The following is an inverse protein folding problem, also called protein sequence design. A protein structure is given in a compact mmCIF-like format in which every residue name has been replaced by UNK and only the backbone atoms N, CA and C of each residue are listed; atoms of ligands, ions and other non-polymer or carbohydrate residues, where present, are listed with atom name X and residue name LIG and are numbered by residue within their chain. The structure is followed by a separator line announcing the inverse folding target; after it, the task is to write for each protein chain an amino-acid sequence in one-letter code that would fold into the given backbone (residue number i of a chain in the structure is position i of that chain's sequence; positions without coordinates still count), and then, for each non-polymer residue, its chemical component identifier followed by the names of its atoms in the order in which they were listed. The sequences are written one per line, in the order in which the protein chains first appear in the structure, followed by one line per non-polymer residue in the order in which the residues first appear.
data_IF_738027423298
#
_entry.id   IF_738027423298
#
_cell.length_a   1.000
_cell.length_b   1.000
_cell.length_c   1.000
_cell.angle_alpha   90.00
_cell.angle_beta   90.00
_cell.angle_gamma   90.00
#
_symmetry.space_group_name_H-M   'P 1'
#
loop_
_entity.id
_entity.type
_entity.pdbx_description
1 polymer ?
#
# COMPACT_ATOMS: atom_id res chain seq x y z
N UNK A 1 -12.86 -47.66 -24.96
CA UNK A 1 -13.71 -48.28 -26.34
C UNK A 1 -13.82 -49.53 -25.98
N UNK A 2 -14.74 -50.52 -25.50
CA UNK A 2 -14.44 -52.30 -25.35
C UNK A 2 -15.06 -53.08 -26.66
N UNK A 3 -16.62 -52.08 -27.35
CA UNK A 3 -16.84 -53.01 -28.23
C UNK A 3 -17.21 -51.70 -29.47
N UNK A 4 -17.07 -52.23 -30.93
CA UNK A 4 -18.00 -51.26 -31.90
C UNK A 4 -19.18 -51.68 -32.14
N UNK A 5 -19.82 -50.39 -32.89
CA UNK A 5 -21.27 -50.99 -32.84
C UNK A 5 -21.81 -51.23 -34.72
N UNK A 6 -22.39 -52.42 -34.59
CA UNK A 6 -22.92 -52.71 -35.48
C UNK A 6 -24.00 -52.19 -36.05
N UNK A 7 -23.67 -51.15 -37.85
CA UNK A 7 -24.70 -50.37 -38.42
C UNK A 7 -25.36 -51.46 -38.57
N UNK A 8 -27.41 -50.64 -38.38
CA UNK A 8 -28.38 -51.95 -38.86
C UNK A 8 -28.83 -52.05 -40.24
N UNK A 9 -28.59 -50.49 -40.38
CA UNK A 9 -29.05 -50.06 -42.09
C UNK A 9 -27.55 -50.29 -42.67
N UNK A 10 -27.94 -51.13 -44.10
CA UNK A 10 -26.80 -50.81 -45.02
C UNK A 10 -26.32 -49.52 -45.60
N UNK A 11 -27.07 -48.58 -45.34
CA UNK A 11 -26.79 -47.42 -45.29
C UNK A 11 -24.95 -46.72 -45.05
N UNK A 12 -24.38 -46.29 -45.91
CA UNK A 12 -22.87 -45.59 -45.75
C UNK A 12 -23.09 -44.64 -45.00
N UNK A 13 -23.27 -44.74 -43.65
CA UNK A 13 -23.25 -43.08 -43.18
C UNK A 13 -21.71 -42.68 -43.61
N UNK A 14 -22.31 -41.13 -44.10
CA UNK A 14 -20.88 -40.34 -44.60
C UNK A 14 -21.14 -39.11 -43.95
N UNK A 15 -19.81 -38.68 -43.02
CA UNK A 15 -19.85 -37.65 -42.05
C UNK A 15 -19.99 -37.75 -41.15
N UNK A 16 -20.03 -36.74 -40.18
CA UNK A 16 -20.71 -36.54 -38.91
C UNK A 16 -22.01 -36.96 -38.16
N UNK A 17 -22.29 -37.56 -39.17
CA UNK A 17 -23.71 -38.13 -38.70
C UNK A 17 -23.89 -39.57 -37.75
N UNK A 18 -24.15 -39.30 -35.99
CA UNK A 18 -23.86 -39.74 -35.17
C UNK A 18 -25.05 -40.69 -35.24
N UNK A 19 -25.05 -42.18 -34.80
CA UNK A 19 -26.34 -43.11 -35.12
C UNK A 19 -26.30 -43.58 -33.76
N UNK A 20 -28.16 -43.07 -32.69
CA UNK A 20 -27.67 -44.23 -31.62
C UNK A 20 -28.55 -45.33 -31.79
N UNK A 21 -28.06 -46.45 -30.93
CA UNK A 21 -28.87 -47.90 -30.83
C UNK A 21 -28.98 -47.82 -29.43
N UNK A 22 -30.38 -48.29 -28.90
CA UNK A 22 -30.91 -48.59 -27.68
C UNK A 22 -30.81 -49.72 -27.34
N UNK A 23 -29.70 -50.49 -26.83
CA UNK A 23 -29.75 -51.24 -26.26
C UNK A 23 -30.82 -51.77 -24.53
N UNK A 24 -31.44 -52.03 -25.19
CA UNK A 24 -32.83 -52.71 -24.14
C UNK A 24 -32.70 -54.03 -23.40
N UNK A 25 -32.21 -54.93 -24.32
CA UNK A 25 -31.66 -56.60 -23.98
C UNK A 25 -30.93 -57.05 -24.08
N UNK A 26 -30.28 -58.22 -23.45
CA UNK A 26 -28.93 -58.78 -24.29
C UNK A 26 -29.13 -59.72 -25.25
N UNK A 27 -30.46 -59.80 -26.16
CA UNK A 27 -30.33 -59.88 -27.30
C UNK A 27 -29.75 -58.67 -28.43
N UNK A 28 -30.21 -57.74 -28.13
CA UNK A 28 -29.91 -56.44 -28.27
C UNK A 28 -28.28 -56.42 -28.56
N UNK A 29 -27.68 -56.40 -27.31
CA UNK A 29 -26.66 -56.21 -27.05
C UNK A 29 -25.31 -57.19 -28.14
N UNK A 30 -25.99 -59.08 -28.17
CA UNK A 30 -25.58 -59.75 -29.03
C UNK A 30 -25.72 -59.25 -30.29
N UNK A 31 -26.65 -58.67 -30.92
CA UNK A 31 -26.99 -58.50 -32.35
C UNK A 31 -26.41 -57.13 -32.35
N UNK A 32 -26.28 -56.07 -31.89
CA UNK A 32 -25.62 -54.46 -32.51
C UNK A 32 -24.04 -54.30 -32.21
N UNK A 33 -23.32 -55.43 -30.77
CA UNK A 33 -22.40 -54.92 -30.36
C UNK A 33 -21.24 -56.05 -30.86
N UNK A 34 -20.14 -55.85 -31.62
CA UNK A 34 -19.50 -56.58 -31.78
C UNK A 34 -17.81 -55.99 -31.41
N UNK A 35 -17.01 -57.50 -31.12
CA UNK A 35 -15.42 -56.76 -30.76
C UNK A 35 -14.91 -56.32 -31.77
N UNK A 36 -13.94 -55.39 -31.49
CA UNK A 36 -13.29 -54.38 -32.40
C UNK A 36 -12.26 -55.43 -33.26
N UNK A 37 -11.65 -55.73 -33.97
CA UNK A 37 -10.82 -56.63 -34.59
C UNK A 37 -9.34 -56.63 -34.34
N UNK A 38 -8.72 -57.74 -33.49
CA UNK A 38 -7.54 -57.76 -33.01
C UNK A 38 -6.50 -57.18 -34.01
N UNK A 39 -6.31 -56.81 -35.11
CA UNK A 39 -5.55 -56.43 -35.57
C UNK A 39 -5.33 -54.75 -35.62
N UNK A 40 -6.45 -54.23 -34.78
CA UNK A 40 -6.51 -52.88 -34.49
C UNK A 40 -6.27 -53.09 -32.94
N UNK A 41 -5.77 -53.54 -32.11
CA UNK A 41 -5.23 -53.25 -30.53
C UNK A 41 -4.53 -52.91 -30.07
N UNK A 42 -3.16 -52.77 -30.88
CA UNK A 42 -1.90 -52.31 -30.56
C UNK A 42 -2.14 -50.48 -31.08
N UNK A 43 -2.78 -50.65 -32.05
CA UNK A 43 -3.04 -49.02 -32.27
C UNK A 43 -3.96 -48.69 -31.37
N UNK A 44 -5.09 -49.33 -31.30
CA UNK A 44 -5.98 -48.62 -29.82
C UNK A 44 -5.18 -48.54 -28.52
N UNK A 45 -4.80 -49.32 -28.20
CA UNK A 45 -3.70 -49.20 -27.01
C UNK A 45 -2.75 -47.99 -26.92
N UNK A 46 -2.12 -47.69 -28.13
CA UNK A 46 -1.07 -46.49 -28.26
C UNK A 46 -1.89 -45.50 -28.54
N UNK A 47 -2.80 -45.77 -28.86
CA UNK A 47 -4.21 -44.35 -28.62
C UNK A 47 -4.58 -43.72 -27.29
N UNK A 48 -5.20 -44.91 -26.88
CA UNK A 48 -5.62 -45.01 -25.58
C UNK A 48 -4.47 -44.60 -24.23
N UNK A 49 -3.32 -44.78 -24.63
CA UNK A 49 -2.09 -44.58 -23.71
C UNK A 49 -1.72 -42.87 -24.09
N UNK A 50 -1.45 -42.72 -25.57
CA UNK A 50 -1.51 -40.89 -25.74
C UNK A 50 -2.62 -40.42 -25.14
N UNK A 51 -3.63 -40.56 -25.23
CA UNK A 51 -4.96 -39.82 -24.32
C UNK A 51 -5.37 -39.74 -22.82
N UNK A 52 -4.47 -40.84 -22.11
CA UNK A 52 -4.29 -41.18 -20.94
C UNK A 52 -3.38 -40.28 -20.54
N UNK A 53 -1.90 -39.75 -21.24
CA UNK A 53 -1.15 -39.11 -20.97
C UNK A 53 -1.43 -37.89 -20.82
N UNK A 54 -1.96 -37.52 -22.24
CA UNK A 54 -2.37 -36.29 -22.35
C UNK A 54 -3.49 -35.51 -21.27
N UNK A 55 -4.40 -36.41 -20.89
CA UNK A 55 -5.76 -35.77 -19.92
C UNK A 55 -4.26 -35.78 -18.26
N UNK A 56 -3.73 -37.02 -18.14
CA UNK A 56 -2.56 -36.30 -16.69
C UNK A 56 -2.18 -35.32 -16.93
N UNK A 57 -1.36 -34.64 -18.30
CA UNK A 57 -0.88 -33.43 -18.52
C UNK A 57 -1.80 -32.10 -17.96
N UNK A 58 -2.67 -32.26 -18.65
CA UNK A 58 -3.91 -30.84 -18.27
C UNK A 58 -3.98 -31.49 -16.95
N UNK A 59 -4.36 -32.87 -16.43
CA UNK A 59 -4.66 -32.32 -14.82
C UNK A 59 -3.60 -31.42 -14.56
N UNK A 60 -2.67 -32.16 -14.21
CA UNK A 60 -0.91 -31.13 -13.63
C UNK A 60 -1.21 -30.09 -14.17
N UNK A 61 -0.94 -29.90 -14.66
CA UNK A 61 -1.28 -28.27 -15.54
C UNK A 61 -2.22 -27.25 -14.51
N UNK A 62 -3.57 -27.94 -14.35
CA UNK A 62 -4.63 -27.40 -13.85
C UNK A 62 -4.52 -27.34 -11.87
N UNK A 63 -3.68 -29.04 -12.05
CA UNK A 63 -3.38 -28.68 -10.18
C UNK A 63 -1.79 -27.58 -9.88
N UNK A 64 -0.76 -27.02 -10.87
CA UNK A 64 0.20 -26.49 -10.38
C UNK A 64 -0.74 -25.12 -10.66
N UNK A 65 -1.56 -24.21 -11.71
CA UNK A 65 -2.43 -22.97 -12.02
C UNK A 65 -3.15 -22.91 -10.48
N UNK A 66 -3.47 -23.81 -9.66
CA UNK A 66 -4.52 -23.76 -8.79
C UNK A 66 -3.48 -23.37 -7.41
N UNK A 67 -2.48 -24.31 -7.61
CA UNK A 67 -1.62 -24.48 -6.37
C UNK A 67 -0.74 -22.90 -6.39
N UNK A 68 -0.40 -22.28 -7.77
CA UNK A 68 0.03 -21.26 -7.42
C UNK A 68 -0.90 -20.02 -7.12
N UNK A 69 -2.17 -20.23 -7.77
CA UNK A 69 -3.12 -19.06 -6.93
C UNK A 69 -3.56 -18.64 -5.87
N UNK A 70 -3.37 -20.38 -5.23
CA UNK A 70 -3.78 -20.25 -3.76
C UNK A 70 -1.95 -19.57 -2.71
N UNK A 71 -1.20 -20.14 -3.40
CA UNK A 71 -0.07 -19.09 -2.94
C UNK A 71 0.27 -17.46 -3.15
N UNK A 72 -0.21 -17.17 -4.11
CA UNK A 72 -0.42 -15.56 -4.64
C UNK A 72 -1.43 -15.08 -3.27
N UNK A 73 -2.70 -15.61 -3.04
CA UNK A 73 -3.93 -15.57 -2.06
C UNK A 73 -3.22 -15.49 -1.05
N UNK A 74 -2.20 -16.18 -0.61
CA UNK A 74 -1.86 -17.02 0.75
C UNK A 74 -0.87 -15.61 0.99
N UNK A 75 -0.02 -15.13 0.04
CA UNK A 75 1.14 -14.05 0.03
C UNK A 75 0.92 -12.74 0.53
N UNK A 76 -0.45 -12.62 -0.65
CA UNK A 76 -1.09 -11.14 -0.32
C UNK A 76 -2.14 -10.83 1.28
N UNK A 77 -2.33 -12.22 1.34
CA UNK A 77 -2.83 -12.24 2.83
C UNK A 77 -2.02 -11.63 3.83
N UNK A 78 -0.99 -12.68 4.16
CA UNK A 78 0.47 -12.29 4.73
C UNK A 78 0.84 -11.33 5.06
N UNK A 79 1.02 -10.34 3.74
CA UNK A 79 1.47 -8.81 3.67
C UNK A 79 0.33 -7.49 4.26
N UNK A 80 -0.75 -7.78 4.06
CA UNK A 80 -1.96 -7.27 4.52
C UNK A 80 -2.17 -7.50 5.71
N UNK A 81 -1.70 -8.45 6.39
CA UNK A 81 -1.71 -8.77 7.79
C UNK A 81 -0.81 -7.46 8.55
N UNK A 82 0.24 -6.96 8.10
CA UNK A 82 1.48 -6.17 8.40
C UNK A 82 0.59 -4.99 8.93
N UNK A 83 -0.88 -4.35 7.65
CA UNK A 83 -1.69 -3.22 7.73
C UNK A 83 -2.67 -3.62 8.11
N UNK A 84 -3.17 -3.67 9.35
CA UNK A 84 -5.05 -3.79 9.86
C UNK A 84 -6.15 -3.34 8.92
N UNK A 85 -5.55 -1.63 8.25
CA UNK A 85 -6.44 -0.98 7.58
C UNK A 85 -6.73 -1.77 6.09
N UNK A 86 -5.74 -2.22 5.61
CA UNK A 86 -5.98 -2.52 3.92
C UNK A 86 -6.19 -4.42 4.08
N UNK A 87 -6.81 -5.11 5.04
CA UNK A 87 -7.44 -6.27 5.26
C UNK A 87 -8.42 -6.34 4.51
N UNK A 88 -7.80 -7.66 3.16
CA UNK A 88 -8.54 -7.77 2.08
C UNK A 88 -8.99 -6.59 0.67
N UNK A 89 -8.23 -5.80 1.43
CA UNK A 89 -8.35 -4.82 -0.38
C UNK A 89 -7.73 -5.08 -1.40
N UNK A 90 -6.66 -5.91 -1.79
CA UNK A 90 -6.23 -6.13 -2.56
C UNK A 90 -7.21 -7.42 -3.33
N UNK A 91 -8.33 -8.10 -2.66
CA UNK A 91 -9.13 -8.94 -2.77
C UNK A 91 -10.57 -8.50 -3.65
N UNK A 92 -10.83 -7.14 -3.26
CA UNK A 92 -11.68 -6.07 -3.75
C UNK A 92 -11.86 -5.24 -4.70
N UNK A 93 -10.34 -5.21 -5.00
CA UNK A 93 -9.68 -4.08 -5.76
C UNK A 93 -9.50 -5.20 -7.11
N UNK A 94 -8.89 -6.37 -7.12
CA UNK A 94 -8.79 -7.48 -8.02
C UNK A 94 -10.31 -7.68 -8.76
N UNK A 95 -11.30 -7.86 -7.21
CA UNK A 95 -12.39 -8.24 -8.39
C UNK A 95 -13.45 -7.13 -9.22
N UNK A 96 -13.14 -5.98 -8.47
CA UNK A 96 -13.37 -5.01 -8.56
C UNK A 96 -12.85 -4.37 -10.29
N UNK A 97 -11.91 -5.02 -10.43
CA UNK A 97 -11.45 -4.75 -11.77
C UNK A 97 -11.62 -5.65 -12.71
N UNK A 98 -11.93 -6.94 -12.42
CA UNK A 98 -12.81 -8.09 -12.60
C UNK A 98 -13.72 -7.35 -13.43
N UNK A 99 -14.51 -7.35 -12.71
CA UNK A 99 -16.41 -6.80 -13.23
C UNK A 99 -16.09 -5.96 -13.87
N UNK A 100 -15.22 -4.38 -13.42
CA UNK A 100 -14.75 -3.38 -14.91
C UNK A 100 -14.73 -3.82 -16.22
N UNK A 101 -13.72 -4.71 -16.52
CA UNK A 101 -12.84 -5.65 -17.45
C UNK A 101 -14.57 -6.48 -18.56
N UNK A 102 -14.92 -7.05 -17.62
CA UNK A 102 -16.13 -7.61 -18.11
C UNK A 102 -17.44 -6.60 -18.58
N UNK A 103 -17.40 -5.57 -18.01
CA UNK A 103 -18.85 -4.50 -18.34
C UNK A 103 -18.13 -3.71 -19.22
N UNK A 104 -16.82 -3.69 -19.53
CA UNK A 104 -16.75 -2.76 -21.06
C UNK A 104 -16.78 -3.89 -21.87
N UNK A 105 -16.79 -5.47 -21.78
CA UNK A 105 -17.06 -5.97 -22.79
C UNK A 105 -17.96 -6.00 -23.66
N UNK A 106 -19.54 -5.34 -22.83
CA UNK A 106 -20.91 -5.33 -22.66
C UNK A 106 -20.96 -4.22 -23.54
N UNK A 107 -20.10 -3.46 -23.57
CA UNK A 107 -19.88 -1.71 -24.10
C UNK A 107 -20.03 -1.97 -25.63
N UNK A 108 -21.28 -1.41 -26.41
CA UNK A 108 -21.21 -1.69 -27.78
C UNK A 108 -20.69 -0.08 -28.67
N UNK A 109 -20.75 0.64 -27.84
CA UNK A 109 -20.71 2.07 -28.69
C UNK A 109 -19.82 3.04 -27.46
N UNK A 110 -19.47 4.07 -28.82
CA UNK A 110 -18.39 5.01 -27.87
C UNK A 110 -16.97 4.80 -27.75
N UNK A 111 -16.06 4.92 -26.87
CA UNK A 111 -14.81 5.35 -26.99
C UNK A 111 -14.76 3.85 -26.29
N UNK A 112 -14.97 3.02 -25.43
CA UNK A 112 -15.39 1.74 -25.21
C UNK A 112 -15.80 0.34 -25.93
N UNK A 113 -16.43 1.15 -26.78
CA UNK A 113 -16.85 -0.20 -27.49
C UNK A 113 -16.06 -1.15 -28.94
N UNK A 114 -15.12 -0.16 -28.77
CA UNK A 114 -13.82 -1.35 -29.63
C UNK A 114 -12.87 -2.36 -28.68
N UNK A 115 -13.00 -2.45 -27.37
CA UNK A 115 -12.26 -3.04 -26.34
C UNK A 115 -12.79 -4.24 -26.47
N UNK A 116 -12.17 -5.27 -25.89
CA UNK A 116 -12.37 -6.56 -25.53
C UNK A 116 -11.20 -7.33 -24.91
N UNK A 117 -11.78 -7.46 -23.76
CA UNK A 117 -10.99 -8.55 -22.67
C UNK A 117 -11.04 -9.72 -23.28
N UNK A 118 -10.16 -10.48 -23.73
CA UNK A 118 -9.77 -11.82 -23.49
C UNK A 118 -9.93 -12.55 -22.25
N UNK A 119 -10.48 -14.01 -21.67
CA UNK A 119 -10.77 -14.33 -20.87
C UNK A 119 -8.94 -14.65 -19.57
N UNK A 120 -8.45 -14.43 -20.42
CA UNK A 120 -6.57 -14.58 -20.56
C UNK A 120 -6.15 -12.86 -19.96
N UNK A 121 -6.64 -12.11 -20.42
CA UNK A 121 -6.75 -10.71 -20.27
C UNK A 121 -7.24 -10.56 -19.07
N UNK A 122 -8.48 -10.46 -18.68
CA UNK A 122 -8.52 -10.46 -17.49
C UNK A 122 -8.47 -11.26 -16.42
N UNK A 123 -8.08 -12.37 -16.49
CA UNK A 123 -7.37 -13.16 -15.37
C UNK A 123 -5.69 -12.44 -15.32
N UNK A 124 -5.21 -12.01 -16.26
CA UNK A 124 -4.10 -11.19 -15.72
C UNK A 124 -3.83 -9.86 -15.10
N UNK A 125 -5.28 -9.29 -15.21
CA UNK A 125 -5.38 -7.67 -14.91
C UNK A 125 -5.96 -8.19 -13.10
N UNK A 126 -6.46 -9.75 -12.75
CA UNK A 126 -7.22 -9.79 -11.71
C UNK A 126 -5.85 -10.49 -10.86
N UNK A 127 -4.81 -11.22 -11.38
CA UNK A 127 -3.53 -11.33 -10.78
C UNK A 127 -2.42 -9.95 -10.80
N UNK A 128 -2.57 -9.29 -11.32
CA UNK A 128 -1.79 -7.97 -11.14
C UNK A 128 -2.17 -7.07 -10.22
N UNK A 129 -3.90 -6.86 -10.48
CA UNK A 129 -4.09 -6.47 -9.29
C UNK A 129 -4.26 -6.72 -7.68
N UNK A 130 -4.09 -8.06 -7.58
CA UNK A 130 -4.02 -9.31 -6.52
C UNK A 130 -2.08 -8.49 -5.62
N UNK A 131 -1.42 -8.93 -6.45
CA UNK A 131 -0.09 -8.18 -6.70
C UNK A 131 0.48 -6.38 -6.19
N UNK A 132 -0.51 -5.89 -6.57
CA UNK A 132 -0.07 -4.23 -7.35
C UNK A 132 0.70 -4.10 -6.21
N UNK A 133 0.33 -3.84 -4.37
CA UNK A 133 0.62 -3.87 -3.19
C UNK A 133 2.09 -4.28 -2.67
N UNK A 134 2.10 -5.38 -2.77
CA UNK A 134 3.10 -6.25 -2.73
C UNK A 134 4.55 -5.94 -2.16
N UNK A 135 5.15 -4.58 -2.60
CA UNK A 135 6.27 -4.14 -2.71
C UNK A 135 5.98 -3.45 -1.14
N UNK A 136 4.61 -3.20 -0.61
CA UNK A 136 4.51 -2.41 0.55
C UNK A 136 5.62 -3.49 1.73
N UNK A 137 5.68 -4.56 1.48
CA UNK A 137 6.53 -5.40 2.20
C UNK A 137 7.80 -4.66 3.04
N UNK A 138 8.61 -3.57 1.90
CA UNK A 138 9.76 -2.85 1.93
C UNK A 138 9.84 -1.74 2.50
N UNK A 139 8.42 -1.27 2.60
CA UNK A 139 8.43 0.11 3.66
C UNK A 139 8.00 -0.51 4.91
N UNK A 140 8.61 0.84 5.64
CA UNK A 140 8.54 0.71 7.26
C UNK A 140 7.28 1.45 7.78
N UNK A 141 6.93 0.42 8.41
CA UNK A 141 5.48 0.53 9.10
C UNK A 141 5.06 1.38 9.97
N UNK A 142 6.04 2.08 10.44
CA UNK A 142 5.78 3.37 11.07
C UNK A 142 5.48 4.61 10.14
N UNK A 143 5.62 4.61 8.75
CA UNK A 143 5.37 5.44 8.11
C UNK A 143 4.07 5.51 7.72
N UNK A 144 3.58 4.01 7.05
CA UNK A 144 2.28 3.64 7.00
C UNK A 144 1.47 4.69 8.21
N UNK A 145 2.14 4.39 9.47
CA UNK A 145 0.86 4.10 10.73
C UNK A 145 0.94 5.49 11.03
N UNK A 146 2.25 6.87 10.39
CA UNK A 146 1.87 7.75 11.27
C UNK A 146 0.74 8.95 10.58
N UNK A 147 0.11 8.82 12.15
CA UNK A 147 -1.58 9.78 11.79
C UNK A 147 -1.58 11.16 11.93
N UNK A 148 0.17 11.91 12.77
CA UNK A 148 0.14 13.17 12.59
C UNK A 148 1.58 13.22 12.21
N UNK A 149 2.20 15.02 12.07
CA UNK A 149 3.25 15.11 11.10
C UNK A 149 4.84 14.44 12.04
N UNK A 150 4.80 14.66 13.61
CA UNK A 150 5.47 14.06 14.22
C UNK A 150 5.02 12.70 14.49
N UNK A 151 6.26 11.86 15.07
CA UNK A 151 6.20 10.63 15.17
C UNK A 151 5.87 10.87 16.72
N UNK A 152 5.04 9.38 17.50
CA UNK A 152 4.77 9.78 18.82
C UNK A 152 6.40 10.31 19.77
N UNK A 153 7.52 9.31 19.51
CA UNK A 153 8.21 10.04 19.97
C UNK A 153 9.08 11.14 19.92
N UNK A 154 9.30 11.32 18.64
CA UNK A 154 9.74 13.02 18.26
C UNK A 154 8.63 14.02 19.17
N UNK A 155 7.37 13.27 19.23
CA UNK A 155 6.49 14.92 19.46
C UNK A 155 7.07 14.42 21.18
N UNK A 156 6.80 13.12 21.88
CA UNK A 156 7.39 13.70 23.32
C UNK A 156 8.46 14.72 23.65
N UNK A 157 9.75 13.94 22.92
CA UNK A 157 10.75 14.73 22.68
C UNK A 157 10.63 16.25 22.71
N UNK A 158 9.38 16.84 21.62
CA UNK A 158 9.80 18.00 21.43
C UNK A 158 8.93 18.65 22.62
N UNK A 159 7.81 18.47 23.11
CA UNK A 159 7.21 18.61 24.53
C UNK A 159 8.05 18.87 25.66
N UNK A 160 9.26 18.03 26.10
CA UNK A 160 10.36 18.04 26.85
C UNK A 160 11.29 18.95 26.97
N UNK A 161 11.58 19.04 25.95
CA UNK A 161 12.43 20.17 25.22
C UNK A 161 11.67 21.78 25.58
N UNK A 162 10.44 22.04 24.79
CA UNK A 162 9.67 22.73 25.51
C UNK A 162 9.79 23.17 27.27
N UNK A 163 9.29 22.12 27.86
CA UNK A 163 9.34 22.22 29.27
C UNK A 163 10.73 22.64 29.74
N UNK A 164 11.96 22.05 29.08
CA UNK A 164 13.16 22.17 30.03
C UNK A 164 13.65 23.69 29.57
N UNK A 165 12.74 24.21 28.49
CA UNK A 165 13.26 25.70 28.31
C UNK A 165 12.17 26.40 29.34
N UNK A 166 10.90 26.00 29.51
CA UNK A 166 10.30 26.73 30.20
C UNK A 166 10.88 26.87 31.62
N UNK A 167 11.55 25.97 32.09
CA UNK A 167 12.30 25.77 33.76
C UNK A 167 13.52 27.03 33.50
N UNK A 168 14.19 26.57 32.26
CA UNK A 168 15.42 27.50 32.44
C UNK A 168 15.19 29.19 32.57
N UNK A 169 14.18 29.80 31.95
CA UNK A 169 13.31 30.71 31.76
C UNK A 169 12.71 31.05 33.15
N UNK A 170 12.31 30.61 33.71
CA UNK A 170 11.96 30.37 35.41
C UNK A 170 12.82 30.55 36.25
N UNK A 171 13.66 29.83 35.90
CA UNK A 171 15.24 29.38 36.99
C UNK A 171 15.47 31.34 36.33
N UNK A 172 15.98 31.82 35.44
CA UNK A 172 16.27 32.95 35.01
C UNK A 172 15.93 34.10 35.47
N UNK A 173 14.85 33.85 35.58
CA UNK A 173 13.80 35.02 36.44
C UNK A 173 13.62 35.09 37.80
N UNK A 174 13.82 34.43 38.50
CA UNK A 174 14.26 34.37 39.54
C UNK A 174 15.53 34.16 40.00
N UNK A 175 16.88 33.97 39.19
CA UNK A 175 17.97 34.62 39.93
C UNK A 175 17.99 36.02 39.81
N UNK A 176 17.16 36.86 38.67
CA UNK A 176 17.08 38.28 38.58
C UNK A 176 16.87 38.67 39.76
N UNK A 177 15.64 38.34 40.15
CA UNK A 177 14.61 38.65 41.19
C UNK A 177 15.76 38.41 42.24
N UNK A 178 16.04 37.18 42.87
CA UNK A 178 16.90 37.47 43.96
C UNK A 178 18.20 38.23 43.72
N UNK A 179 19.05 38.81 42.57
CA UNK A 179 19.92 39.76 42.64
C UNK A 179 19.66 41.45 42.67
N UNK A 180 18.01 41.38 42.52
CA UNK A 180 17.56 42.51 42.69
C UNK A 180 17.28 42.82 44.26
N UNK A 181 17.06 41.82 44.58
CA UNK A 181 16.84 42.08 46.35
C UNK A 181 18.06 41.75 47.37
N UNK A 182 18.90 41.86 46.34
CA UNK A 182 20.52 42.19 47.45
C UNK A 182 20.54 43.46 47.17
N UNK A 183 20.51 43.62 48.87
CA UNK A 183 20.63 44.96 49.07
C UNK A 183 21.84 46.00 48.49
N UNK A 184 21.69 46.84 48.31
CA UNK A 184 22.95 47.40 47.40
C UNK A 184 23.79 48.40 48.56
N UNK A 185 24.90 49.29 48.22
CA UNK A 185 25.87 49.77 49.44
C UNK A 185 25.33 50.86 49.70
N UNK A 186 24.03 50.49 50.61
CA UNK A 186 23.41 51.75 51.10
C UNK A 186 21.89 51.18 51.97
N UNK A 187 21.88 49.99 51.51
CA UNK A 187 20.69 48.55 52.59
C UNK A 187 19.35 49.26 51.53
N UNK A 188 19.06 49.73 50.82
CA UNK A 188 17.83 50.27 50.16
C UNK A 188 17.35 49.13 48.89
N UNK A 189 16.36 48.38 49.02
CA UNK A 189 15.52 47.43 47.93
C UNK A 189 14.97 48.52 47.46
N UNK A 190 14.78 48.44 45.95
CA UNK A 190 13.68 48.92 45.19
C UNK A 190 12.97 47.89 45.06
N UNK A 191 11.77 48.42 46.12
CA UNK A 191 10.48 47.53 45.78
C UNK A 191 9.59 48.18 44.63
N UNK A 192 9.31 48.66 43.99
CA UNK A 192 8.81 49.05 42.73
C UNK A 192 8.94 48.90 41.63
N UNK A 193 10.41 48.42 41.75
CA UNK A 193 10.65 47.59 40.56
C UNK A 193 10.30 45.86 40.43
N UNK A 194 9.83 45.57 41.63
CA UNK A 194 9.66 44.23 41.87
C UNK A 194 8.19 43.67 41.54
N UNK A 195 7.55 44.20 41.42
CA UNK A 195 6.23 44.17 40.69
C UNK A 195 6.01 43.75 39.12
N UNK A 196 6.92 44.54 38.71
CA UNK A 196 6.96 44.77 36.86
C UNK A 196 7.54 43.70 36.60
N UNK A 197 8.49 43.07 37.43
CA UNK A 197 9.56 42.06 37.05
C UNK A 197 8.44 41.26 37.29
N UNK A 198 7.63 40.42 38.25
CA UNK A 198 7.00 39.39 38.19
C UNK A 198 6.07 39.68 37.01
N UNK A 199 5.62 40.63 36.53
CA UNK A 199 4.85 40.77 35.01
C UNK A 199 5.40 40.18 34.17
N UNK A 200 6.49 40.37 34.26
CA UNK A 200 7.88 40.36 32.82
C UNK A 200 8.16 39.10 32.36
N UNK A 201 7.93 38.79 33.68
CA UNK A 201 8.42 36.84 33.72
C UNK A 201 6.95 36.42 33.56
N UNK A 202 6.36 36.33 34.23
CA UNK A 202 4.86 35.45 34.01
C UNK A 202 4.20 35.89 32.44
N UNK A 203 4.24 36.92 31.68
CA UNK A 203 4.08 37.47 30.33
C UNK A 203 5.01 36.37 29.27
N UNK A 204 6.52 36.34 29.89
CA UNK A 204 7.65 35.50 29.35
C UNK A 204 6.94 34.02 29.35
N UNK A 205 6.86 33.73 30.27
CA UNK A 205 6.58 32.06 30.78
C UNK A 205 5.10 31.69 30.02
N UNK A 206 4.11 32.37 29.63
CA UNK A 206 3.20 32.54 29.13
C UNK A 206 2.82 32.60 27.79
N UNK A 207 4.00 33.26 27.53
CA UNK A 207 4.35 33.73 26.42
C UNK A 207 5.09 32.22 25.03
N UNK A 208 5.32 31.45 26.20
CA UNK A 208 6.39 30.36 25.67
C UNK A 208 5.23 29.06 26.02
N UNK A 209 4.31 29.00 26.75
CA UNK A 209 3.32 28.22 26.71
C UNK A 209 2.30 28.32 25.70
N UNK A 210 2.15 29.49 25.21
CA UNK A 210 1.29 29.75 23.79
C UNK A 210 2.01 29.54 22.37
N UNK A 211 3.34 29.60 22.42
CA UNK A 211 4.05 29.20 21.79
C UNK A 211 3.89 27.67 21.61
N UNK A 212 4.23 26.56 22.68
CA UNK A 212 4.36 25.16 22.65
C UNK A 212 2.65 24.64 22.33
N UNK A 213 1.81 25.36 22.72
CA UNK A 213 0.32 25.21 22.25
C UNK A 213 -0.07 24.76 20.49
N UNK A 214 0.22 26.45 19.88
CA UNK A 214 0.39 26.77 18.42
C UNK A 214 1.22 25.07 18.08
N UNK A 215 2.63 25.30 18.51
CA UNK A 215 3.52 23.96 17.51
C UNK A 215 3.26 22.42 18.24
N UNK A 216 2.22 22.16 19.33
CA UNK A 216 1.26 20.90 19.74
C UNK A 216 0.08 21.13 18.11
N UNK A 217 -0.81 22.26 18.39
CA UNK A 217 -1.35 22.41 16.78
C UNK A 217 -0.98 22.14 16.04
N UNK A 218 -0.11 22.56 15.45
CA UNK A 218 0.36 22.45 13.68
C UNK A 218 1.06 21.22 13.49
N UNK A 219 1.19 20.02 14.70
CA UNK A 219 1.62 18.58 14.39
C UNK A 219 0.31 17.41 13.99
N UNK A 220 -0.98 18.59 13.57
CA UNK A 220 -2.02 18.03 13.24
C UNK A 220 -1.84 17.80 11.89
N UNK A 221 -2.32 16.84 11.15
CA UNK A 221 -2.76 16.86 9.42
C UNK A 221 -3.05 17.66 9.01
N UNK A 222 -3.78 18.82 9.29
CA UNK A 222 -4.69 19.89 9.24
C UNK A 222 -4.17 20.50 7.32
N UNK A 223 -5.08 20.82 6.70
CA UNK A 223 -4.83 21.25 5.33
C UNK A 223 -5.03 23.29 5.96
N UNK A 224 -4.05 24.30 5.97
CA UNK A 224 -3.73 25.79 6.05
C UNK A 224 -3.83 25.91 5.33
N UNK A 225 -4.32 27.32 5.21
CA UNK A 225 -4.02 28.12 4.11
C UNK A 225 -2.83 29.06 4.03
N UNK A 226 -2.53 29.21 5.65
CA UNK A 226 -1.67 30.33 6.17
C UNK A 226 0.21 29.26 5.94
N UNK A 227 1.64 29.78 5.62
CA UNK A 227 2.54 29.10 5.76
C UNK A 227 2.52 28.54 6.78
N UNK A 228 3.23 26.82 7.26
CA UNK A 228 3.50 26.55 8.54
C UNK A 228 4.70 26.58 8.71
N UNK A 229 5.91 27.06 7.58
CA UNK A 229 7.15 27.61 7.58
C UNK A 229 7.27 29.09 8.31
N UNK A 230 6.93 29.64 7.53
CA UNK A 230 7.06 30.97 7.59
C UNK A 230 6.25 31.30 9.17
N UNK A 231 5.05 30.70 10.15
CA UNK A 231 4.62 30.77 11.34
C UNK A 231 5.65 30.11 12.26
N UNK A 232 6.03 28.94 11.63
CA UNK A 232 7.19 28.42 12.67
C UNK A 232 8.68 28.84 12.88
N UNK A 233 9.12 29.53 11.79
CA UNK A 233 10.37 30.50 11.73
C UNK A 233 9.95 31.49 12.96
N UNK A 234 8.93 32.68 12.59
CA UNK A 234 8.59 33.58 13.51
C UNK A 234 8.53 33.06 15.18
N UNK A 235 7.92 32.24 15.18
CA UNK A 235 8.24 31.44 16.57
C UNK A 235 9.45 31.21 16.71
N UNK A 236 9.86 30.69 15.99
CA UNK A 236 11.59 30.40 16.85
C UNK A 236 12.46 31.41 16.84
N UNK A 237 12.72 32.27 15.76
CA UNK A 237 12.91 33.65 16.30
C UNK A 237 12.90 34.20 17.87
N UNK A 238 11.61 34.02 17.81
CA UNK A 238 11.43 34.49 19.67
C UNK A 238 11.32 33.49 20.42
N UNK A 239 11.88 32.44 20.51
CA UNK A 239 12.52 31.23 21.30
C UNK A 239 14.36 32.07 21.06
N UNK A 240 14.76 32.13 20.36
CA UNK A 240 15.94 32.22 19.91
C UNK A 240 16.77 33.21 20.65
N UNK A 241 15.89 34.68 20.53
CA UNK A 241 15.94 35.54 20.87
C UNK A 241 15.97 35.24 22.59
N UNK A 242 16.06 34.64 22.99
CA UNK A 242 15.66 34.53 24.64
C UNK A 242 16.94 34.08 25.20
N UNK A 243 18.22 33.53 24.39
CA UNK A 243 19.29 32.84 24.82
C UNK A 243 19.61 32.08 25.64
N UNK A 244 18.84 30.84 25.48
CA UNK A 244 18.99 29.82 26.67
C UNK A 244 19.80 28.58 26.14
N UNK A 245 20.34 28.82 27.29
CA UNK A 245 21.34 27.22 26.73
C UNK A 245 21.33 26.04 27.52
N UNK A 246 22.24 25.23 26.57
CA UNK A 246 22.26 23.84 27.36
C UNK A 246 23.49 23.73 28.44
N UNK A 247 24.09 22.40 28.54
CA UNK A 247 24.60 22.74 30.36
C UNK A 247 26.10 22.16 29.10
N UNK A 248 26.30 22.17 27.75
CA UNK A 248 27.47 22.59 27.14
C UNK A 248 27.41 23.60 26.66
N UNK A 249 26.84 24.80 27.00
CA UNK A 249 26.80 26.08 26.69
C UNK A 249 26.34 26.65 25.10
N UNK A 250 25.93 25.76 24.53
CA UNK A 250 25.13 25.72 23.35
C UNK A 250 23.74 26.44 23.42
N UNK A 251 23.47 26.91 21.85
CA UNK A 251 22.20 27.29 22.17
C UNK A 251 20.94 26.30 22.59
N UNK A 252 19.95 26.48 23.03
CA UNK A 252 19.01 25.58 23.07
C UNK A 252 18.15 25.03 21.62
N UNK A 253 18.75 24.25 21.37
CA UNK A 253 17.81 23.60 20.00
C UNK A 253 16.38 23.14 20.73
N UNK A 254 14.98 23.59 20.67
CA UNK A 254 14.03 23.17 20.91
C UNK A 254 13.26 22.48 19.83
N UNK A 255 13.62 22.82 18.62
CA UNK A 255 12.83 22.49 17.64
C UNK A 255 14.07 21.94 16.29
N UNK A 256 13.97 21.17 16.48
CA UNK A 256 15.34 20.47 15.74
C UNK A 256 14.94 20.42 13.74
N UNK A 257 15.96 20.45 13.04
CA UNK A 257 15.47 20.64 11.82
C UNK A 257 14.37 19.43 11.38
N UNK A 258 15.09 18.59 11.85
CA UNK A 258 13.84 17.53 11.51
C UNK A 258 12.47 17.14 12.39
N UNK A 259 12.29 18.21 13.17
CA UNK A 259 10.92 18.36 13.42
C UNK A 259 10.36 19.86 12.73
N UNK A 260 11.19 20.49 12.23
CA UNK A 260 11.13 21.84 11.42
C UNK A 260 10.39 21.20 10.13
N UNK A 261 11.16 20.31 9.53
CA UNK A 261 10.69 19.82 8.48
C UNK A 261 9.45 19.13 8.53
N UNK A 262 9.32 18.35 9.48
CA UNK A 262 7.27 17.63 9.45
C UNK A 262 6.31 18.63 10.17
N UNK A 263 6.88 19.54 11.05
CA UNK A 263 5.56 20.71 11.28
C UNK A 263 5.70 21.57 10.08
N UNK A 264 6.52 21.85 8.66
CA UNK A 264 6.41 22.84 8.10
C UNK A 264 5.45 22.12 6.88
N UNK A 265 4.72 20.72 6.83
CA UNK A 265 3.62 20.00 6.01
C UNK A 265 2.48 20.68 6.00
N UNK A 266 2.35 20.83 4.54
CA UNK A 266 1.12 21.99 4.26
C UNK A 266 -0.34 21.08 4.34
N UNK A 267 0.24 20.23 3.68
CA UNK A 267 -0.87 18.82 3.41
C UNK A 267 -0.52 17.55 3.93
N UNK A 268 -1.61 16.86 4.74
CA UNK A 268 -1.13 15.53 5.04
C UNK A 268 -0.17 15.27 6.74
N UNK A 269 0.22 13.83 6.52
CA UNK A 269 1.30 13.71 8.10
C UNK A 269 2.53 13.44 7.50
N UNK A 270 3.29 13.26 6.45
CA UNK A 270 4.13 12.93 5.46
C UNK A 270 4.86 14.18 4.69
N UNK A 271 6.36 14.16 5.40
CA UNK A 271 7.17 14.92 4.62
C UNK A 271 7.45 14.02 3.16
N UNK A 272 8.10 14.94 2.36
CA UNK A 272 8.07 14.48 0.70
C UNK A 272 9.73 13.36 0.81
N UNK A 273 10.35 13.11 1.70
CA UNK A 273 11.10 11.75 2.07
C UNK A 273 10.49 10.63 2.10
N UNK A 274 9.36 10.57 2.98
CA UNK A 274 8.49 9.71 3.82
C UNK A 274 7.45 9.27 2.64
N UNK A 275 6.86 10.46 1.87
CA UNK A 275 6.19 10.49 0.74
C UNK A 275 6.89 9.13 -0.42
N UNK A 276 7.86 9.67 -0.47
CA UNK A 276 9.05 8.98 -1.68
C UNK A 276 9.06 7.29 -1.23
N UNK A 277 9.22 7.38 -0.33
CA UNK A 277 9.40 5.64 0.39
C UNK A 277 8.18 5.53 0.44
N UNK A 278 6.96 5.24 0.35
CA UNK A 278 5.52 5.15 0.13
C UNK A 278 5.90 4.26 -1.14
N UNK A 279 5.59 5.90 -2.41
CA UNK A 279 5.96 5.66 -3.57
C UNK A 279 6.50 4.49 -4.11
N UNK A 280 7.87 4.30 -3.46
CA UNK A 280 9.03 3.25 -4.00
C UNK A 280 8.37 1.76 -3.99
N UNK A 281 6.75 1.67 -3.13
CA UNK A 281 6.70 0.24 -3.04
C UNK A 281 6.10 0.11 -4.39
N UNK A 282 5.66 0.56 -5.76
CA UNK A 282 5.62 0.32 -6.70
C UNK A 282 6.40 -0.33 -7.63
N UNK A 283 7.64 0.48 -7.11
CA UNK A 283 9.46 -0.03 -8.13
C UNK A 283 9.37 -1.56 -7.00
N UNK A 284 9.37 -1.70 -6.08
CA UNK A 284 9.88 -3.23 -5.13
C UNK A 284 8.56 -4.01 -5.68
N UNK A 285 7.34 -3.59 -5.98
CA UNK A 285 6.43 -4.74 -6.31
C UNK A 285 6.75 -5.26 -7.95
N UNK A 286 7.04 -4.64 -8.59
CA UNK A 286 7.79 -4.73 -10.28
C UNK A 286 9.01 -5.36 -10.17
N UNK A 287 9.94 -5.03 -8.98
CA UNK A 287 11.31 -5.63 -8.64
C UNK A 287 11.12 -7.37 -8.17
N UNK A 288 9.55 -7.61 -7.59
CA UNK A 288 9.03 -8.68 -7.01
C UNK A 288 8.71 -10.08 -7.98
N UNK A 289 7.48 -8.88 -8.91
CA UNK A 289 6.37 -9.71 -9.40
C UNK A 289 7.56 -10.29 -11.24
N UNK A 290 8.53 -9.19 -11.43
CA UNK A 290 9.39 -9.12 -12.48
C UNK A 290 10.14 -10.64 -12.69
N UNK A 291 10.09 -11.25 -11.25
CA UNK A 291 10.94 -12.56 -11.11
C UNK A 291 10.70 -13.52 -11.30
N UNK A 292 9.25 -13.75 -11.38
CA UNK A 292 8.39 -14.96 -11.29
C UNK A 292 8.03 -15.39 -13.00
N UNK A 293 8.26 -16.47 -13.55
CA UNK A 293 8.37 -17.03 -14.71
C UNK A 293 7.12 -17.12 -15.05
N UNK A 294 6.45 -15.76 -15.51
CA UNK A 294 5.08 -15.68 -16.04
C UNK A 294 4.38 -16.11 -17.50
N UNK A 295 3.89 -17.35 -17.69
CA UNK A 295 3.73 -17.45 -19.01
C UNK A 295 3.47 -16.80 -19.53
N UNK A 296 3.54 -16.52 -21.54
CA UNK A 296 3.57 -15.53 -22.14
C UNK A 296 2.19 -14.52 -22.41
N UNK A 297 0.80 -15.38 -21.82
CA UNK A 297 -0.60 -14.73 -21.50
C UNK A 297 -0.41 -13.71 -20.22
N UNK A 298 0.22 -13.79 -19.28
CA UNK A 298 0.17 -13.15 -18.11
C UNK A 298 1.47 -12.18 -18.23
N UNK A 299 2.15 -12.11 -19.11
CA UNK A 299 3.76 -10.95 -19.15
C UNK A 299 3.40 -9.55 -18.69
N UNK A 300 2.25 -9.30 -18.77
CA UNK A 300 1.89 -7.47 -18.52
C UNK A 300 1.82 -7.41 -17.27
N UNK A 301 1.53 -8.65 -15.94
CA UNK A 301 1.28 -8.28 -14.78
C UNK A 301 2.57 -7.26 -14.31
N UNK A 302 3.63 -7.69 -14.43
CA UNK A 302 4.49 -6.33 -13.53
C UNK A 302 4.80 -5.38 -14.48
N UNK A 303 4.04 -4.87 -15.02
CA UNK A 303 3.92 -3.31 -15.69
C UNK A 303 2.88 -2.51 -15.32
N UNK A 304 1.66 -3.78 -15.37
CA UNK A 304 0.15 -3.27 -14.72
C UNK A 304 0.57 -3.06 -13.11
N UNK A 305 1.18 -4.05 -12.79
CA UNK A 305 1.62 -3.75 -10.77
C UNK A 305 2.05 -2.33 -10.98
N UNK A 306 3.32 -1.84 -11.54
CA UNK A 306 4.12 -0.95 -11.45
C UNK A 306 3.30 0.41 -11.63
N UNK A 307 2.29 0.39 -12.73
CA UNK A 307 1.34 1.63 -13.06
C UNK A 307 -0.14 1.83 -12.45
N UNK A 308 -0.23 1.53 -11.13
CA UNK A 308 -1.58 1.34 -10.77
C UNK A 308 -1.70 2.89 -10.14
N UNK A 309 -0.42 3.69 -10.02
CA UNK A 309 -1.15 5.00 -9.37
C UNK A 309 -0.48 5.99 -10.42
N UNK A 310 -0.35 5.44 -11.52
CA UNK A 310 -0.38 6.30 -12.73
C UNK A 310 -1.84 6.64 -12.61
N UNK A 311 -2.11 8.68 -13.60
CA UNK A 311 -2.97 8.80 -13.64
C UNK A 311 -3.34 9.43 -14.85
N UNK A 312 -4.37 9.69 -15.53
CA UNK A 312 -4.75 10.68 -17.12
C UNK A 312 -4.13 11.28 -16.80
N UNK A 313 -3.78 12.45 -15.99
CA UNK A 313 -3.65 13.91 -15.89
C UNK A 313 -2.41 13.51 -15.94
N UNK A 314 -1.50 12.51 -15.57
CA UNK A 314 0.23 13.00 -15.78
C UNK A 314 0.70 13.10 -14.36
N UNK A 315 0.10 13.30 -13.38
CA UNK A 315 0.19 13.81 -12.25
C UNK A 315 0.27 12.18 -11.41
N UNK A 316 0.53 10.83 -12.08
CA UNK A 316 0.49 9.95 -10.95
C UNK A 316 2.18 9.58 -11.35
N UNK A 317 2.33 8.65 -10.41
CA UNK A 317 3.81 8.12 -10.57
C UNK A 317 3.97 6.30 -11.05
N UNK A 318 5.31 5.99 -11.03
CA UNK A 318 6.41 6.45 -11.24
C UNK A 318 6.47 7.04 -12.31
N UNK A 319 6.24 6.73 -13.48
CA UNK A 319 6.45 7.49 -14.90
C UNK A 319 5.92 8.73 -14.94
N UNK A 320 4.70 9.38 -14.54
CA UNK A 320 3.87 10.64 -14.73
C UNK A 320 3.49 10.23 -16.35
N UNK A 321 2.69 9.06 -16.56
CA UNK A 321 2.15 8.54 -17.89
C UNK A 321 0.61 9.36 -18.06
#
# INVERSE_FOLDING_TARGET
LINSKKNPSSKTISGNEAFEIALKSPEDFRRYVVAFDAKYDSLMQAVAGQAAVAIENNRLIEQIRRQFEEFVKASVTAIESRDPATSGHSFRVARLCREMALAVNEVKDGYLGGYNFTESAVRELELAALLHDFGKVYIDLAIFRKSKKLFPRDFENLKLRFDFLYRCLEIDGLNREIERLRPGPGGNVKTESFAEMLSERDALLNGIRAIKEKIVDMNEPAVTDDDPEEMLSAMLADIEALGCRDIEGNALEVVSDRDRTNLSIRKGSLNEDERREIESHVVHTYNFVSRIPWPPEFRNIPEIALRHHEKLDGSGYPDGL
#
